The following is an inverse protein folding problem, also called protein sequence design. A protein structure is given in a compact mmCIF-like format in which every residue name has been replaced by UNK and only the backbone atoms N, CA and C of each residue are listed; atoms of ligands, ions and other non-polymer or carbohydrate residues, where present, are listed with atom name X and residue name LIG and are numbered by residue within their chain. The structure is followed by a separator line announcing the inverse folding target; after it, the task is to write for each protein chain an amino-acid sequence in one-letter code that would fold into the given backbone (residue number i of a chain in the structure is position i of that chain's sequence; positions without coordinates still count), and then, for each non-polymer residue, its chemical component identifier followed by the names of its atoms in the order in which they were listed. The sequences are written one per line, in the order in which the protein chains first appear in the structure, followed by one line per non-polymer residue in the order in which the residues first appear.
data_IF_144944852127
#
_entry.id   IF_144944852127
#
_cell.length_a   1.000
_cell.length_b   1.000
_cell.length_c   1.000
_cell.angle_alpha   90.00
_cell.angle_beta   90.00
_cell.angle_gamma   90.00
#
_symmetry.space_group_name_H-M   'P 1'
#
loop_
_entity.id
_entity.type
_entity.pdbx_description
1 polymer ?
#
# COMPACT_ATOMS: atom_id res chain seq x y z
N UNK A 1 33.01 -16.45 -6.65
CA UNK A 1 32.14 -18.06 -6.12
C UNK A 1 31.94 -17.68 -4.67
N UNK A 2 31.07 -16.86 -4.12
CA UNK A 2 30.73 -17.09 -2.64
C UNK A 2 29.62 -18.19 -2.29
N UNK A 3 29.73 -18.93 -1.27
CA UNK A 3 28.73 -20.00 -1.14
C UNK A 3 27.96 -19.21 -0.49
N UNK A 4 25.91 -19.06 -0.86
CA UNK A 4 24.99 -19.16 -0.10
C UNK A 4 25.08 -20.07 1.07
N UNK A 5 25.23 -19.71 2.55
CA UNK A 5 24.72 -20.64 3.58
C UNK A 5 22.93 -20.21 3.57
N UNK A 6 22.44 -21.44 3.25
CA UNK A 6 21.40 -21.84 3.27
C UNK A 6 20.68 -22.15 5.11
N UNK A 7 20.34 -21.17 5.53
CA UNK A 7 19.98 -21.05 6.99
C UNK A 7 19.02 -21.74 7.20
N UNK A 8 18.87 -23.30 7.30
CA UNK A 8 17.91 -24.27 7.62
C UNK A 8 16.85 -23.98 9.07
N UNK A 9 16.19 -23.15 8.75
CA UNK A 9 14.98 -23.39 9.50
C UNK A 9 13.85 -24.51 10.21
N UNK A 10 14.66 -24.96 11.29
CA UNK A 10 14.48 -26.10 11.95
C UNK A 10 12.33 -25.90 12.62
N UNK A 11 11.91 -26.50 12.09
CA UNK A 11 10.65 -26.28 12.44
C UNK A 11 9.99 -26.85 13.67
N UNK A 12 10.46 -26.26 14.81
CA UNK A 12 9.78 -26.91 15.95
C UNK A 12 8.53 -26.92 16.65
N UNK A 13 7.81 -28.17 16.33
CA UNK A 13 6.30 -28.18 16.54
C UNK A 13 6.32 -28.18 17.85
N UNK A 14 5.71 -26.59 18.30
CA UNK A 14 5.24 -26.14 19.78
C UNK A 14 3.76 -26.80 19.63
N UNK A 15 3.81 -28.28 19.96
CA UNK A 15 2.01 -28.36 19.89
C UNK A 15 1.56 -27.24 21.16
N UNK A 16 1.42 -26.89 21.24
CA UNK A 16 -0.14 -25.91 22.47
C UNK A 16 -1.39 -26.35 22.01
N UNK A 17 -1.48 -27.68 23.25
CA UNK A 17 -2.94 -27.77 23.68
C UNK A 17 -3.71 -26.56 24.24
N UNK A 18 -4.33 -25.83 23.29
CA UNK A 18 -5.44 -24.69 23.78
C UNK A 18 -6.24 -25.40 24.11
N UNK A 19 -6.56 -25.50 25.66
CA UNK A 19 -7.82 -26.04 25.96
C UNK A 19 -9.06 -24.82 25.82
N UNK A 20 -10.16 -25.56 25.11
CA UNK A 20 -10.91 -24.51 24.76
C UNK A 20 -11.86 -24.21 25.65
N UNK A 21 -11.76 -23.12 26.72
CA UNK A 21 -12.58 -22.42 27.20
C UNK A 21 -13.32 -21.38 26.50
N UNK A 22 -14.85 -21.94 26.59
CA UNK A 22 -15.89 -20.97 26.23
C UNK A 22 -16.21 -19.56 26.27
N UNK A 23 -16.05 -18.21 25.89
CA UNK A 23 -16.10 -16.69 26.37
C UNK A 23 -15.31 -16.31 26.01
N UNK A 24 -14.76 -16.00 25.50
CA UNK A 24 -13.18 -15.13 25.21
C UNK A 24 -13.00 -14.45 23.70
N UNK A 25 -12.71 -13.12 23.95
CA UNK A 25 -12.61 -12.68 22.55
C UNK A 25 -11.66 -13.69 21.67
N UNK A 26 -11.51 -13.85 20.32
CA UNK A 26 -10.56 -14.43 19.59
C UNK A 26 -9.36 -13.65 19.58
N UNK A 27 -8.65 -14.58 19.94
CA UNK A 27 -6.98 -13.69 19.80
C UNK A 27 -6.30 -14.09 18.82
N UNK A 28 -5.48 -13.13 17.90
CA UNK A 28 -4.90 -13.75 16.53
C UNK A 28 -4.35 -14.95 16.52
N UNK A 29 -3.53 -15.52 18.03
CA UNK A 29 -3.25 -16.65 17.89
C UNK A 29 -4.15 -18.21 17.29
N UNK A 30 -5.67 -17.76 18.74
CA UNK A 30 -6.63 -18.61 18.12
C UNK A 30 -7.34 -19.11 16.64
N UNK A 31 -7.10 -17.52 16.01
CA UNK A 31 -7.54 -17.51 14.66
C UNK A 31 -6.66 -18.17 13.81
N UNK A 32 -5.43 -17.61 14.08
CA UNK A 32 -4.23 -18.15 13.05
C UNK A 32 -4.33 -19.90 13.39
N UNK A 33 -4.34 -20.28 14.49
CA UNK A 33 -4.67 -21.99 14.16
C UNK A 33 -5.95 -22.45 13.63
N UNK A 34 -7.52 -21.92 14.16
CA UNK A 34 -7.88 -22.39 13.31
C UNK A 34 -8.16 -22.30 11.44
N UNK A 35 -7.44 -21.13 11.15
CA UNK A 35 -7.27 -20.78 9.66
C UNK A 35 -6.36 -21.77 9.21
N UNK A 36 -5.45 -22.11 9.70
CA UNK A 36 -4.37 -23.05 9.22
C UNK A 36 -4.71 -24.65 9.16
N UNK A 37 -6.38 -24.78 10.25
CA UNK A 37 -6.39 -25.94 10.06
C UNK A 37 -7.63 -26.40 8.56
N UNK A 38 -7.64 -24.92 8.33
CA UNK A 38 -8.88 -25.29 6.68
C UNK A 38 -8.27 -24.27 5.88
N UNK A 39 -6.70 -24.53 6.02
CA UNK A 39 -5.61 -23.46 5.04
C UNK A 39 -5.82 -24.72 3.24
N UNK A 40 -6.14 -25.51 3.59
CA UNK A 40 -6.50 -26.03 2.39
C UNK A 40 -7.91 -25.88 1.26
N UNK A 41 -8.88 -25.64 2.25
CA UNK A 41 -10.13 -25.37 1.71
C UNK A 41 -9.99 -24.13 1.43
N UNK A 42 -9.21 -23.29 1.88
CA UNK A 42 -9.10 -21.45 2.12
C UNK A 42 -8.29 -21.17 0.79
N UNK A 43 -7.31 -22.41 0.48
CA UNK A 43 -6.12 -22.32 -0.95
C UNK A 43 -7.23 -22.38 -1.94
N UNK A 44 -8.03 -23.04 -2.21
CA UNK A 44 -8.82 -23.00 -3.15
C UNK A 44 -9.40 -21.59 -3.54
N UNK A 45 -10.01 -21.09 -2.88
CA UNK A 45 -9.94 -19.51 -3.11
C UNK A 45 -9.54 -18.07 -3.02
N UNK A 46 -8.40 -18.34 -2.62
CA UNK A 46 -7.20 -17.26 -2.86
C UNK A 46 -5.91 -17.77 -3.27
N UNK A 47 -5.53 -18.94 -3.82
CA UNK A 47 -4.42 -19.50 -4.00
C UNK A 47 -3.55 -20.11 -2.89
N UNK A 48 -2.96 -21.21 -2.93
CA UNK A 48 -1.70 -21.55 -1.65
C UNK A 48 -1.03 -20.12 -1.41
N UNK A 49 -0.21 -19.96 -1.90
CA UNK A 49 0.74 -18.57 -1.51
C UNK A 49 0.11 -17.53 -0.71
N UNK A 50 -0.94 -16.87 -1.44
CA UNK A 50 -2.26 -16.12 -0.50
C UNK A 50 -2.25 -16.87 0.92
N UNK A 51 -2.75 -17.79 0.60
CA UNK A 51 -3.04 -18.33 1.85
C UNK A 51 -1.83 -18.90 3.00
N UNK A 52 -1.13 -18.76 2.87
CA UNK A 52 0.21 -19.03 3.56
C UNK A 52 0.57 -17.78 4.20
N UNK A 53 0.58 -16.83 3.41
CA UNK A 53 0.90 -14.97 3.59
C UNK A 53 -0.14 -14.41 4.71
N UNK A 54 -1.41 -14.98 4.44
CA UNK A 54 -1.85 -14.43 5.60
C UNK A 54 -2.13 -15.31 6.33
N UNK A 55 -1.57 -16.70 6.85
CA UNK A 55 -1.55 -17.04 8.02
C UNK A 55 -0.39 -16.46 8.81
N UNK A 56 0.48 -16.06 8.04
CA UNK A 56 1.65 -15.82 8.46
C UNK A 56 1.75 -13.99 9.14
N UNK A 57 1.06 -13.74 8.49
CA UNK A 57 0.62 -12.01 8.97
C UNK A 57 -0.12 -12.02 10.26
N UNK A 58 -0.98 -13.16 10.32
CA UNK A 58 -1.49 -13.01 11.86
C UNK A 58 -0.87 -13.40 12.78
N UNK A 59 0.54 -14.17 12.63
CA UNK A 59 1.10 -14.83 13.42
C UNK A 59 2.33 -12.83 14.00
N UNK A 60 2.82 -12.74 12.57
CA UNK A 60 3.70 -11.72 13.04
C UNK A 60 3.05 -10.41 13.59
N UNK A 61 1.79 -10.11 13.66
CA UNK A 61 0.88 -9.21 13.97
C UNK A 61 0.76 -9.51 15.60
N UNK A 62 0.26 -10.89 16.17
CA UNK A 62 0.56 -11.57 17.47
C UNK A 62 1.92 -11.05 17.81
N UNK A 63 3.08 -11.07 17.27
CA UNK A 63 4.59 -10.35 17.79
C UNK A 63 4.13 -8.96 18.21
N UNK A 64 3.44 -7.96 16.91
CA UNK A 64 3.87 -6.95 17.35
C UNK A 64 2.86 -5.87 18.16
N UNK A 65 1.82 -7.00 18.82
CA UNK A 65 1.13 -6.25 20.09
C UNK A 65 2.24 -5.99 21.16
N UNK A 66 3.05 -6.58 21.24
CA UNK A 66 3.87 -6.46 22.90
C UNK A 66 5.16 -5.70 22.05
N UNK A 67 5.61 -5.30 20.82
CA UNK A 67 6.24 -4.78 19.80
C UNK A 67 6.99 -3.33 21.10
N UNK A 68 8.22 -3.08 21.07
CA UNK A 68 8.32 -1.77 20.96
C UNK A 68 8.11 -1.16 19.79
N UNK A 69 7.82 0.39 20.07
CA UNK A 69 7.45 1.11 18.87
C UNK A 69 8.88 1.27 17.94
N UNK A 70 8.54 1.20 16.71
CA UNK A 70 9.85 1.89 15.86
C UNK A 70 9.93 3.69 16.01
N UNK A 71 11.08 3.48 15.58
CA UNK A 71 11.80 5.16 15.30
C UNK A 71 10.99 5.78 14.69
N UNK A 72 10.70 6.76 14.89
CA UNK A 72 9.50 7.83 15.14
C UNK A 72 8.16 7.53 15.02
N UNK A 73 7.71 6.21 15.66
CA UNK A 73 6.59 6.18 16.42
C UNK A 73 6.56 6.71 17.76
N UNK A 74 5.78 7.33 18.20
CA UNK A 74 5.28 7.49 19.64
C UNK A 74 4.47 6.05 20.10
N UNK A 75 4.49 5.69 21.68
CA UNK A 75 3.73 4.74 21.77
C UNK A 75 2.71 4.39 21.33
N UNK A 76 1.61 5.73 21.57
CA UNK A 76 0.68 5.57 21.37
C UNK A 76 0.31 5.54 19.75
N UNK A 77 0.73 6.29 18.76
CA UNK A 77 0.66 5.98 17.47
C UNK A 77 1.01 4.45 16.86
N UNK A 78 1.76 3.85 17.81
CA UNK A 78 2.12 2.27 17.17
C UNK A 78 1.52 1.67 17.63
N UNK A 79 0.65 2.07 18.94
CA UNK A 79 -0.39 0.93 19.67
C UNK A 79 -1.46 0.96 18.00
N UNK A 80 -1.88 2.35 17.89
CA UNK A 80 -2.91 2.85 17.10
C UNK A 80 -2.72 1.62 15.79
N UNK A 81 -1.44 1.81 15.33
CA UNK A 81 -1.10 1.11 14.05
C UNK A 81 -1.72 -0.20 13.99
N UNK A 82 -0.66 -0.84 15.26
CA UNK A 82 -0.76 -2.07 15.67
C UNK A 82 -2.25 -2.81 15.94
N UNK A 83 -3.09 -1.81 16.61
CA UNK A 83 -4.74 -2.49 16.55
C UNK A 83 -5.09 -2.50 15.25
N UNK A 84 -4.97 -1.38 14.09
CA UNK A 84 -5.65 -0.89 13.32
C UNK A 84 -5.33 -2.32 12.33
N UNK A 85 -3.73 -3.37 11.96
CA UNK A 85 -3.31 -3.56 10.67
C UNK A 85 -4.05 -5.46 11.56
N UNK A 86 -3.60 -5.44 12.78
CA UNK A 86 -4.50 -6.47 13.85
C UNK A 86 -5.60 -6.98 13.43
N UNK A 87 -6.99 -5.68 13.55
CA UNK A 87 -8.20 -6.00 13.56
C UNK A 87 -8.93 -6.16 11.99
N UNK A 88 -7.62 -5.68 11.30
CA UNK A 88 -8.05 -5.80 9.66
C UNK A 88 -7.44 -7.44 9.03
N UNK A 89 -6.39 -7.99 9.68
CA UNK A 89 -5.83 -9.78 9.38
C UNK A 89 -7.19 -10.28 10.12
N UNK A 90 -7.03 -10.18 11.17
CA UNK A 90 -8.25 -10.47 11.54
C UNK A 90 -9.70 -10.72 11.16
N UNK A 91 -10.12 -9.70 10.40
CA UNK A 91 -11.23 -9.57 10.08
C UNK A 91 -11.09 -10.41 8.21
N UNK A 92 -10.21 -10.43 7.49
CA UNK A 92 -9.27 -11.16 6.61
C UNK A 92 -9.85 -12.58 6.99
N UNK A 93 -8.66 -13.03 8.00
CA UNK A 93 -9.16 -14.53 8.23
C UNK A 93 -10.46 -14.73 8.31
N UNK A 94 -11.47 -14.35 9.26
CA UNK A 94 -13.05 -14.74 10.00
C UNK A 94 -13.70 -14.72 8.56
N UNK A 95 -13.31 -13.73 7.57
CA UNK A 95 -14.30 -13.88 5.95
C UNK A 95 -13.52 -15.21 5.57
N UNK A 96 -12.40 -15.33 5.03
CA UNK A 96 -12.01 -17.03 4.65
C UNK A 96 -12.83 -17.95 5.25
N UNK A 97 -12.28 -17.89 6.80
CA UNK A 97 -13.24 -19.32 7.23
C UNK A 97 -14.62 -19.05 7.34
N UNK A 98 -15.44 -18.33 7.41
CA UNK A 98 -16.71 -18.52 6.73
C UNK A 98 -17.55 -18.52 6.05
N UNK A 99 -16.16 -18.25 4.73
CA UNK A 99 -16.61 -18.32 3.46
C UNK A 99 -17.85 -17.22 2.85
N UNK A 100 -17.73 -15.81 3.64
CA UNK A 100 -18.22 -14.69 3.62
C UNK A 100 -17.80 -13.23 3.58
N UNK A 101 -17.81 -12.76 2.77
CA UNK A 101 -16.85 -11.61 2.14
C UNK A 101 -17.93 -10.16 2.82
N UNK A 102 -17.71 -9.44 3.18
CA UNK A 102 -17.73 -7.57 3.87
C UNK A 102 -17.78 -7.07 2.51
N UNK A 103 -19.03 -6.79 2.05
CA UNK A 103 -19.34 -5.88 0.95
C UNK A 103 -19.18 -4.63 1.21
N UNK A 104 -17.66 -4.11 -0.07
CA UNK A 104 -17.09 -2.86 0.00
C UNK A 104 -17.92 -1.70 0.10
N UNK A 105 -18.69 -1.56 -0.24
CA UNK A 105 -19.86 -0.90 -0.14
C UNK A 105 -20.71 0.04 1.34
N UNK A 106 -20.43 -1.26 2.29
CA UNK A 106 -20.61 -1.43 4.13
C UNK A 106 -19.25 -0.80 4.66
N UNK A 107 -18.11 -0.64 4.29
CA UNK A 107 -17.29 -0.39 4.86
C UNK A 107 -17.63 1.15 5.39
N UNK A 108 -17.25 1.37 6.98
CA UNK A 108 -16.98 3.14 7.04
C UNK A 108 -15.52 2.94 8.05
N UNK A 109 -14.98 3.82 8.32
CA UNK A 109 -13.64 4.26 8.78
C UNK A 109 -12.95 3.00 7.93
N UNK A 110 -11.68 2.26 9.17
CA UNK A 110 -11.14 0.88 8.28
C UNK A 110 -11.80 -0.03 8.42
N UNK A 111 -11.36 -0.66 7.42
CA UNK A 111 -11.59 -2.17 7.15
C UNK A 111 -11.54 -3.06 5.97
N UNK A 112 -11.60 -4.27 5.44
CA UNK A 112 -11.39 -5.27 4.83
C UNK A 112 -11.82 -5.76 3.91
N UNK A 113 -11.92 -6.19 2.70
CA UNK A 113 -12.72 -6.99 1.84
C UNK A 113 -12.00 -7.90 0.75
N UNK A 114 -12.65 -8.40 0.31
CA UNK A 114 -11.96 -8.79 -0.62
C UNK A 114 -12.54 -8.91 -2.62
N UNK A 115 -11.45 -8.60 -3.29
CA UNK A 115 -12.00 -8.65 -4.88
C UNK A 115 -11.81 -9.92 -5.59
N UNK A 116 -13.12 -9.97 -6.39
CA UNK A 116 -12.61 -11.09 -7.09
C UNK A 116 -11.53 -10.58 -8.51
N UNK A 117 -10.32 -11.10 -8.43
CA UNK A 117 -9.23 -10.81 -9.26
C UNK A 117 -9.73 -11.26 -11.11
N UNK A 118 -9.40 -10.43 -11.73
CA UNK A 118 -9.99 -10.90 -13.17
C UNK A 118 -8.79 -11.70 -13.93
N UNK A 119 -7.78 -12.04 -13.21
CA UNK A 119 -6.46 -12.53 -13.94
C UNK A 119 -6.75 -14.19 -13.63
N UNK A 120 -7.38 -14.19 -12.72
CA UNK A 120 -7.53 -15.86 -12.10
C UNK A 120 -8.79 -16.41 -11.62
N UNK A 121 -9.54 -15.39 -11.50
CA UNK A 121 -10.90 -15.59 -10.82
C UNK A 121 -10.55 -15.81 -9.06
N UNK A 122 -9.38 -15.99 -8.43
CA UNK A 122 -8.72 -15.69 -7.17
C UNK A 122 -9.41 -14.54 -6.19
N UNK A 123 -9.85 -14.84 -5.23
CA UNK A 123 -10.22 -13.52 -4.00
C UNK A 123 -8.88 -13.15 -3.69
N UNK A 124 -8.96 -11.66 -4.25
CA UNK A 124 -7.63 -11.30 -2.96
C UNK A 124 -8.35 -9.96 -2.14
N UNK A 125 -7.66 -10.13 -0.92
CA UNK A 125 -7.91 -9.06 -0.05
C UNK A 125 -7.25 -7.65 -0.64
N UNK A 126 -8.41 -6.39 -0.13
CA UNK A 126 -8.06 -5.20 -0.59
C UNK A 126 -8.52 -4.57 1.41
N UNK A 127 -7.35 -3.92 1.22
CA UNK A 127 -8.14 -2.97 2.58
C UNK A 127 -8.45 -1.85 2.43
N UNK A 128 -9.79 -1.10 2.77
CA UNK A 128 -10.13 0.24 2.70
C UNK A 128 -10.43 1.15 3.47
N UNK A 129 -10.24 2.66 3.69
CA UNK A 129 -10.56 3.61 4.44
C UNK A 129 -11.75 4.40 3.90
N UNK A 130 -13.06 4.37 4.79
CA UNK A 130 -13.62 5.55 3.82
C UNK A 130 -13.85 6.64 4.97
N UNK A 131 -13.81 7.98 5.08
CA UNK A 131 -13.80 8.77 6.04
C UNK A 131 -15.47 9.13 6.57
N UNK A 132 -15.38 9.32 7.88
CA UNK A 132 -16.41 9.20 8.81
C UNK A 132 -17.28 10.22 7.79
N UNK A 133 -17.07 11.30 7.04
CA UNK A 133 -18.00 12.21 6.33
C UNK A 133 -18.38 11.95 5.11
N UNK A 134 -18.06 10.53 4.70
CA UNK A 134 -18.41 10.46 3.17
C UNK A 134 -20.04 9.77 3.23
N UNK A 135 -20.53 10.62 2.15
CA UNK A 135 -21.76 10.88 1.69
C UNK A 135 -21.82 10.01 0.31
N UNK A 136 -22.91 8.83 -0.04
CA UNK A 136 -23.37 9.13 -1.43
C UNK A 136 -23.46 10.02 -2.42
N UNK A 137 -24.06 11.11 -1.91
CA UNK A 137 -24.78 12.09 -2.54
C UNK A 137 -23.42 13.13 -2.81
N UNK A 138 -22.33 13.54 -2.60
CA UNK A 138 -20.94 14.04 -2.50
C UNK A 138 -20.02 13.44 -3.25
N UNK A 139 -19.96 13.28 -4.30
CA UNK A 139 -18.64 12.26 -4.75
C UNK A 139 -17.36 12.46 -3.86
N UNK A 140 -16.46 11.86 -3.79
CA UNK A 140 -15.32 11.88 -2.80
C UNK A 140 -13.93 11.21 -3.78
N UNK A 141 -12.85 11.82 -3.32
CA UNK A 141 -11.65 11.68 -3.73
C UNK A 141 -11.82 10.39 -3.83
N UNK A 142 -10.34 9.17 -4.51
CA UNK A 142 -10.19 7.79 -4.59
C UNK A 142 -8.52 7.92 -4.52
N UNK A 143 -7.98 7.56 -3.91
CA UNK A 143 -6.55 6.79 -3.84
C UNK A 143 -6.58 5.88 -3.68
N UNK A 144 -5.95 4.66 -4.95
CA UNK A 144 -5.20 3.29 -4.90
C UNK A 144 -4.13 3.30 -4.14
N UNK A 145 -3.68 2.81 -3.23
CA UNK A 145 -2.20 2.96 -2.71
C UNK A 145 -1.94 1.51 -2.20
N UNK A 146 -0.58 1.61 -3.27
CA UNK A 146 0.36 0.18 -3.12
C UNK A 146 1.29 0.47 -2.07
N UNK A 147 1.34 -0.38 -1.71
CA UNK A 147 2.70 -0.67 -0.01
C UNK A 147 3.68 -1.16 -0.79
N UNK A 148 5.08 -1.02 0.32
CA UNK A 148 5.92 -1.53 -0.22
C UNK A 148 6.44 -2.84 0.24
N UNK A 149 7.68 -3.47 -0.16
CA UNK A 149 8.33 -4.61 0.17
C UNK A 149 8.11 -5.18 1.76
N UNK A 150 7.78 -6.73 1.69
CA UNK A 150 7.90 -6.76 3.16
C UNK A 150 6.43 -5.86 4.11
N UNK A 151 5.67 -5.49 3.26
CA UNK A 151 4.39 -4.78 3.87
C UNK A 151 3.40 -5.53 3.61
N UNK A 152 1.93 -4.93 4.23
CA UNK A 152 1.09 -5.43 3.25
C UNK A 152 -0.23 -4.07 3.29
N UNK A 153 -1.12 -4.35 2.90
CA UNK A 153 -2.24 -3.22 2.42
C UNK A 153 -2.58 -3.26 4.01
N UNK A 154 -2.71 -3.93 4.56
CA UNK A 154 -3.59 -3.37 6.21
C UNK A 154 -2.17 -2.57 6.88
N UNK A 155 -1.04 -2.63 6.63
CA UNK A 155 -0.15 -2.46 7.51
C UNK A 155 0.15 -0.74 6.95
N UNK A 156 -0.30 -0.84 5.11
CA UNK A 156 0.07 0.58 4.57
C UNK A 156 -1.03 1.48 5.51
N UNK A 157 -2.09 1.15 5.42
CA UNK A 157 -3.51 2.27 5.73
C UNK A 157 -3.90 2.34 6.80
N UNK A 158 -3.64 1.22 8.15
CA UNK A 158 -3.86 2.00 9.37
C UNK A 158 -2.86 2.68 10.28
N UNK A 159 -2.02 3.32 9.71
CA UNK A 159 -1.76 4.27 10.67
C UNK A 159 -2.23 5.41 10.85
N UNK A 160 -2.17 6.11 11.76
CA UNK A 160 -3.44 7.16 12.00
C UNK A 160 -3.22 8.25 11.60
N UNK A 161 -1.90 8.68 10.99
CA UNK A 161 -2.03 10.12 9.92
C UNK A 161 -1.93 9.56 8.23
N UNK A 162 -2.26 8.38 8.17
CA UNK A 162 -3.00 8.03 6.64
C UNK A 162 -4.39 8.57 7.13
N UNK A 163 -5.24 8.09 8.22
CA UNK A 163 -6.29 8.34 8.47
C UNK A 163 -7.00 9.22 8.71
N UNK A 164 -5.85 10.39 9.01
CA UNK A 164 -6.27 11.99 9.50
C UNK A 164 -6.15 12.88 7.75
N UNK A 165 -5.08 12.54 7.42
CA UNK A 165 -5.30 12.75 5.79
C UNK A 165 -6.00 12.49 5.09
N UNK A 166 -6.79 11.58 5.20
CA UNK A 166 -7.81 11.11 4.02
C UNK A 166 -9.42 11.54 4.56
N UNK A 167 -9.41 11.97 6.48
CA UNK A 167 -10.43 12.31 6.95
C UNK A 167 -10.52 14.39 6.38
N UNK A 168 -9.23 14.71 5.83
CA UNK A 168 -9.29 16.12 5.66
C UNK A 168 -9.85 16.29 4.68
N UNK A 169 -9.26 15.56 3.95
CA UNK A 169 -9.09 15.47 2.26
C UNK A 169 -11.02 14.90 1.84
N UNK A 170 -11.47 14.45 2.76
CA UNK A 170 -12.64 13.33 2.42
C UNK A 170 -12.07 11.83 1.51
N UNK A 171 -10.98 11.98 1.39
CA UNK A 171 -10.19 11.17 -0.08
C UNK A 171 -10.52 9.35 0.43
N UNK A 172 -11.29 8.79 -0.11
CA UNK A 172 -11.28 7.26 0.62
C UNK A 172 -10.17 6.45 -0.60
N UNK A 173 -9.80 5.66 0.57
CA UNK A 173 -8.59 4.92 0.20
C UNK A 173 -8.67 3.49 -0.34
N UNK A 174 -7.84 2.77 -0.92
CA UNK A 174 -7.98 1.43 -1.33
C UNK A 174 -6.51 0.97 -1.41
N UNK A 175 -6.16 -0.10 -0.66
CA UNK A 175 -4.96 -0.93 -0.89
C UNK A 175 -4.83 -1.88 -1.24
N UNK A 176 -4.53 -2.53 -2.47
CA UNK A 176 -4.70 -3.65 -2.93
C UNK A 176 -3.57 -4.65 -2.63
N UNK A 177 -3.91 -5.42 -2.10
CA UNK A 177 -2.86 -6.72 -1.46
C UNK A 177 -2.07 -7.21 -2.65
N UNK A 178 -1.75 -7.36 -4.24
CA UNK A 178 -0.64 -7.13 -4.87
C UNK A 178 -0.25 -8.11 -5.23
N UNK A 179 -0.91 -9.82 -4.22
CA UNK A 179 -0.13 -10.75 -4.48
C UNK A 179 1.04 -11.29 -3.75
N UNK A 180 1.56 -10.32 -2.42
CA UNK A 180 2.20 -10.43 -1.74
C UNK A 180 3.65 -9.55 -1.74
N UNK A 181 4.50 -9.76 -0.93
CA UNK A 181 5.33 -8.48 -0.45
C UNK A 181 6.51 -8.35 -1.18
N UNK A 182 6.51 -8.72 -2.41
CA UNK A 182 7.73 -9.05 -3.11
C UNK A 182 7.22 -7.78 -4.24
N UNK A 183 6.67 -7.88 -5.18
CA UNK A 183 5.95 -7.23 -6.48
C UNK A 183 5.23 -6.72 -6.51
N UNK A 184 5.29 -6.13 -7.81
CA UNK A 184 3.83 -6.13 -8.21
C UNK A 184 3.45 -6.47 -9.42
N UNK A 185 4.67 -7.03 -10.23
CA UNK A 185 4.58 -7.93 -11.71
C UNK A 185 3.88 -8.73 -11.27
N UNK A 186 3.02 -8.96 -12.62
CA UNK A 186 1.70 -9.51 -12.58
C UNK A 186 0.51 -9.86 -11.61
N UNK A 187 0.39 -8.73 -11.16
CA UNK A 187 -0.65 -8.55 -10.50
C UNK A 187 -1.27 -7.18 -10.94
N UNK A 188 -0.75 -6.71 -11.22
CA UNK A 188 -1.45 -4.90 -11.82
C UNK A 188 -2.84 -4.88 -12.01
N UNK A 189 -3.45 -5.94 -12.78
CA UNK A 189 -4.93 -6.54 -12.79
C UNK A 189 -5.64 -6.34 -11.79
N UNK A 190 -4.94 -6.78 -10.55
CA UNK A 190 -5.67 -6.77 -9.41
C UNK A 190 -5.79 -5.14 -8.45
N UNK A 191 -4.88 -4.33 -8.83
CA UNK A 191 -4.78 -2.65 -8.91
C UNK A 191 -6.18 -2.20 -9.64
N UNK A 192 -6.36 -2.66 -10.91
CA UNK A 192 -7.25 -2.06 -11.20
C UNK A 192 -8.87 -2.77 -10.84
N UNK A 193 -8.71 -4.36 -10.72
CA UNK A 193 -9.93 -4.75 -9.79
C UNK A 193 -10.40 -4.13 -8.93
N UNK A 194 -9.62 -3.80 -8.50
CA UNK A 194 -9.96 -3.41 -6.52
C UNK A 194 -10.04 -1.76 -7.00
N UNK A 195 -9.85 -0.98 -8.17
CA UNK A 195 -10.05 0.58 -8.56
C UNK A 195 -11.63 0.29 -9.10
N UNK A 196 -11.57 -1.07 -10.26
CA UNK A 196 -12.93 -1.03 -10.62
C UNK A 196 -14.23 -1.19 -9.42
N UNK A 197 -13.80 -1.92 -8.29
CA UNK A 197 -14.68 -2.05 -6.67
C UNK A 197 -15.14 -0.55 -6.43
N UNK A 198 -14.26 -0.32 -6.00
CA UNK A 198 -13.87 1.09 -5.57
C UNK A 198 -15.05 1.75 -6.21
N UNK A 199 -14.87 1.94 -7.81
CA UNK A 199 -15.66 3.18 -8.53
C UNK A 199 -17.35 2.34 -8.21
N UNK A 200 -17.59 0.90 -8.08
CA UNK A 200 -18.93 0.13 -7.65
C UNK A 200 -19.31 0.78 -6.60
N UNK A 201 -18.72 0.52 -5.75
CA UNK A 201 -18.87 0.39 -3.93
C UNK A 201 -19.15 2.33 -3.67
N UNK A 202 -18.87 3.10 -3.94
CA UNK A 202 -18.52 4.81 -3.56
C UNK A 202 -18.82 5.66 -4.94
N UNK A 203 -19.33 6.94 -4.09
CA UNK A 203 -19.93 7.63 -5.31
C UNK A 203 -18.38 8.34 -5.83
N UNK A 204 -17.81 8.15 -6.50
CA UNK A 204 -16.11 8.73 -6.63
C UNK A 204 -15.95 9.80 -7.61
N UNK A 205 -15.34 10.75 -7.57
CA UNK A 205 -15.20 12.59 -8.30
C UNK A 205 -14.13 11.76 -9.67
N UNK A 206 -14.80 11.66 -10.70
CA UNK A 206 -13.45 11.49 -12.01
C UNK A 206 -12.79 11.71 -11.96
N UNK A 207 -12.85 13.57 -11.33
CA UNK A 207 -11.19 14.81 -11.16
C UNK A 207 -10.28 14.17 -10.47
N UNK A 208 -10.65 12.99 -9.54
CA UNK A 208 -10.18 12.70 -8.52
C UNK A 208 -9.76 11.72 -7.85
N UNK A 209 -9.25 10.98 -9.08
CA UNK A 209 -8.53 9.35 -8.87
C UNK A 209 -7.51 9.96 -8.89
N UNK A 210 -6.64 8.92 -8.07
CA UNK A 210 -4.86 9.14 -7.58
C UNK A 210 -4.76 7.77 -7.67
N UNK A 211 -3.36 7.61 -7.88
CA UNK A 211 -2.61 6.20 -8.03
C UNK A 211 -1.27 6.68 -7.25
N UNK A 212 -1.31 6.06 -5.55
CA UNK A 212 -0.23 6.43 -5.19
C UNK A 212 0.57 4.83 -4.78
N UNK A 213 1.93 5.10 -4.24
CA UNK A 213 2.88 4.10 -3.91
C UNK A 213 3.60 4.03 -3.43
N UNK A 214 4.10 3.20 -1.85
CA UNK A 214 5.20 3.74 -1.27
C UNK A 214 6.44 2.47 -1.69
N UNK A 215 7.70 2.74 -1.67
CA UNK A 215 8.84 1.94 -2.08
C UNK A 215 8.78 0.76 -3.33
N UNK A 216 8.59 -0.49 -2.88
CA UNK A 216 8.43 -1.19 -3.91
C UNK A 216 6.75 -0.32 -4.82
N UNK A 217 5.81 -0.33 -3.89
CA UNK A 217 4.79 0.34 -5.12
C UNK A 217 4.94 1.52 -5.67
N UNK A 218 6.05 2.64 -5.16
CA UNK A 218 6.53 3.70 -5.52
C UNK A 218 7.10 3.75 -6.99
N UNK A 219 7.94 2.43 -6.95
CA UNK A 219 8.23 1.88 -8.47
C UNK A 219 7.52 1.73 -9.45
N UNK A 220 6.25 1.13 -8.11
CA UNK A 220 4.97 0.20 -9.61
C UNK A 220 4.60 1.00 -9.79
N UNK A 221 4.09 2.20 -9.57
CA UNK A 221 3.41 3.20 -10.52
C UNK A 221 2.89 3.56 -11.54
N UNK A 222 4.57 3.54 -11.82
CA UNK A 222 5.39 4.26 -13.24
C UNK A 222 5.32 2.50 -14.86
N UNK A 223 4.77 1.31 -13.82
CA UNK A 223 4.33 0.57 -14.88
C UNK A 223 2.69 0.18 -14.50
N UNK A 224 2.12 0.85 -13.48
CA UNK A 224 0.67 0.40 -13.65
C UNK A 224 0.28 2.01 -13.92
N UNK A 225 0.37 2.85 -13.84
CA UNK A 225 -0.36 4.34 -14.45
C UNK A 225 -0.73 4.11 -15.86
N UNK A 226 0.39 3.72 -17.12
CA UNK A 226 0.57 4.02 -18.37
C UNK A 226 -0.40 2.65 -18.82
N UNK A 227 -0.74 2.01 -18.62
CA UNK A 227 -1.54 0.49 -18.81
C UNK A 227 -2.97 1.37 -19.01
N UNK A 228 -3.72 1.98 -18.32
CA UNK A 228 -4.69 2.90 -18.24
C UNK A 228 -4.40 4.43 -17.75
N UNK A 229 -3.81 5.28 -18.62
CA UNK A 229 -3.17 6.58 -18.55
C UNK A 229 -4.77 7.79 -18.15
N UNK A 230 -5.67 7.21 -18.69
CA UNK A 230 -7.21 8.22 -18.65
C UNK A 230 -7.81 8.13 -16.96
N UNK A 231 -7.16 6.56 -16.42
CA UNK A 231 -8.04 6.74 -14.92
C UNK A 231 -7.28 7.77 -14.11
N UNK A 232 -5.97 8.10 -13.90
CA UNK A 232 -5.15 8.53 -12.80
C UNK A 232 -5.26 9.84 -13.32
N UNK A 233 -5.96 11.18 -12.48
CA UNK A 233 -5.59 12.61 -12.59
C UNK A 233 -4.17 13.05 -11.98
N UNK A 234 -3.81 11.88 -11.25
CA UNK A 234 -2.61 12.27 -10.53
C UNK A 234 -1.30 11.36 -9.73
N UNK A 235 -0.60 11.10 -9.76
CA UNK A 235 0.52 9.69 -9.06
C UNK A 235 1.18 10.43 -8.41
N UNK A 236 1.49 9.90 -7.09
CA UNK A 236 2.06 9.70 -6.03
C UNK A 236 3.52 8.89 -6.24
N UNK A 237 4.46 9.02 -5.92
CA UNK A 237 5.79 8.31 -6.08
C UNK A 237 6.54 8.67 -4.31
N UNK A 238 6.16 7.64 -3.53
CA UNK A 238 7.09 7.88 -2.19
C UNK A 238 8.06 7.04 -1.94
N UNK A 239 9.60 7.29 -1.95
CA UNK A 239 10.66 6.58 -1.55
C UNK A 239 10.83 5.66 -2.50
N UNK A 240 10.29 5.90 -3.89
CA UNK A 240 10.44 5.39 -5.44
C UNK A 240 11.13 5.95 -6.14
N UNK A 241 10.62 5.43 -7.80
CA UNK A 241 11.84 6.05 -8.10
C UNK A 241 11.14 5.23 -10.22
N UNK A 242 11.15 6.21 -11.01
CA UNK A 242 11.36 5.81 -11.95
C UNK A 242 12.39 5.40 -12.81
N UNK A 243 12.40 4.04 -13.38
CA UNK A 243 13.47 3.10 -13.96
C UNK A 243 13.82 4.07 -15.47
N UNK A 244 14.90 4.30 -15.92
CA UNK A 244 15.14 4.80 -17.27
C UNK A 244 14.22 3.69 -18.69
N UNK A 245 14.30 2.24 -18.17
CA UNK A 245 13.59 1.28 -19.19
C UNK A 245 12.07 1.65 -18.96
N UNK A 246 11.11 2.91 -18.46
CA UNK A 246 10.43 3.02 -18.73
C UNK A 246 9.79 4.52 -19.09
N UNK A 247 11.34 5.19 -18.87
CA UNK A 247 10.95 6.66 -19.29
C UNK A 247 9.96 7.09 -20.51
N UNK A 248 10.40 6.50 -21.76
CA UNK A 248 9.53 7.08 -23.01
C UNK A 248 8.34 6.15 -22.89
N UNK A 249 7.44 5.43 -22.07
CA UNK A 249 6.21 5.32 -21.75
C UNK A 249 5.50 5.55 -20.75
N UNK A 250 5.81 6.52 -19.59
CA UNK A 250 5.85 7.50 -18.82
C UNK A 250 5.88 9.13 -20.23
N UNK A 251 6.57 8.90 -20.53
CA UNK A 251 6.44 10.51 -21.21
C UNK A 251 5.68 10.40 -22.45
N UNK A 252 5.24 9.32 -23.12
CA UNK A 252 4.17 9.27 -23.57
C UNK A 252 2.82 9.13 -23.79
N UNK A 253 2.56 8.35 -22.13
CA UNK A 253 1.28 8.03 -21.76
C UNK A 253 0.88 8.90 -21.07
N UNK A 254 1.75 9.18 -20.20
CA UNK A 254 1.86 10.47 -18.53
C UNK A 254 2.02 11.94 -18.76
N UNK A 255 1.87 12.36 -19.90
CA UNK A 255 2.44 13.60 -20.20
C UNK A 255 1.30 14.77 -19.48
N UNK A 256 0.14 14.17 -19.89
CA UNK A 256 -0.46 15.71 -18.71
C UNK A 256 -0.85 14.82 -16.78
N UNK A 257 -0.25 13.79 -16.62
CA UNK A 257 -0.41 13.28 -15.59
C UNK A 257 0.40 14.02 -14.49
N UNK A 258 -0.26 14.84 -13.75
CA UNK A 258 0.60 15.30 -12.37
C UNK A 258 1.30 14.62 -11.71
N UNK A 259 2.72 14.41 -11.29
CA UNK A 259 3.26 13.92 -10.03
C UNK A 259 4.00 14.55 -9.37
N UNK A 260 3.85 13.63 -7.82
CA UNK A 260 4.47 14.09 -6.23
C UNK A 260 5.32 12.89 -6.57
N UNK A 261 6.59 13.72 -6.88
CA UNK A 261 7.76 12.43 -5.64
C UNK A 261 8.19 13.13 -4.66
N UNK A 262 8.06 12.43 -3.60
CA UNK A 262 8.53 12.52 -2.52
C UNK A 262 9.88 11.57 -1.64
N UNK A 263 10.80 11.82 -1.23
CA UNK A 263 11.75 10.96 -0.49
C UNK A 263 12.44 11.45 0.85
N UNK A 264 13.25 10.86 1.95
CA UNK A 264 13.84 11.04 2.36
C UNK A 264 15.26 11.48 2.41
N UNK A 265 15.65 12.44 2.95
CA UNK A 265 16.96 12.56 2.13
C UNK A 265 18.32 11.90 3.30
N UNK A 266 17.39 11.04 4.42
CA UNK A 266 18.46 9.72 4.36
C UNK A 266 17.74 8.45 4.69
N UNK A 267 17.31 8.47 3.49
CA UNK A 267 17.10 7.11 3.32
C UNK A 267 18.03 6.04 2.45
N UNK A 268 18.40 5.48 3.39
CA UNK A 268 19.62 4.58 3.09
C UNK A 268 19.03 2.96 1.85
N UNK A 269 17.58 2.94 1.53
CA UNK A 269 17.16 1.96 0.76
C UNK A 269 17.33 2.18 -0.47
N UNK A 270 16.41 3.77 -0.52
CA UNK A 270 16.11 4.13 -2.16
C UNK A 270 16.91 5.30 -1.90
N UNK A 271 18.52 5.64 -2.09
CA UNK A 271 18.81 6.60 -2.19
C UNK A 271 18.33 7.55 -2.93
N UNK A 272 18.66 9.01 -2.33
CA UNK A 272 17.70 10.05 -2.42
C UNK A 272 17.65 10.93 -4.01
N UNK A 273 18.65 10.52 -4.70
CA UNK A 273 19.37 10.48 -5.78
C UNK A 273 18.27 9.71 -6.76
N UNK A 274 18.17 8.60 -6.98
CA UNK A 274 16.72 8.07 -7.49
C UNK A 274 15.71 8.64 -7.67
N UNK A 275 14.98 9.65 -6.90
CA UNK A 275 13.35 10.19 -6.45
C UNK A 275 13.84 11.55 -7.44
N UNK A 276 15.28 11.98 -7.20
CA UNK A 276 15.49 13.22 -7.54
C UNK A 276 15.71 13.11 -8.76
N UNK A 277 16.09 12.45 -9.41
CA UNK A 277 16.56 12.13 -11.07
C UNK A 277 15.32 11.79 -11.62
N UNK A 278 14.20 10.74 -10.68
CA UNK A 278 12.80 11.06 -11.86
C UNK A 278 12.31 12.50 -11.63
N UNK A 279 12.18 13.13 -10.69
CA UNK A 279 11.49 14.29 -10.13
C UNK A 279 12.06 15.29 -11.71
N UNK A 280 13.52 15.67 -11.83
CA UNK A 280 14.28 16.24 -12.82
C UNK A 280 14.00 15.70 -14.72
N UNK A 281 13.68 14.25 -14.75
CA UNK A 281 13.38 13.95 -16.09
C UNK A 281 11.57 14.38 -16.02
N UNK A 282 11.14 14.30 -15.02
CA UNK A 282 9.57 14.99 -15.75
C UNK A 282 9.25 16.25 -15.70
N UNK A 283 10.22 16.89 -15.16
CA UNK A 283 10.16 18.49 -15.03
C UNK A 283 10.68 18.68 -16.72
N UNK A 284 11.97 18.15 -16.71
CA UNK A 284 12.35 17.86 -18.48
C UNK A 284 11.45 17.88 -19.79
N UNK A 285 10.85 16.75 -19.04
CA UNK A 285 10.17 16.09 -20.21
C UNK A 285 8.48 17.05 -20.33
N UNK A 286 8.60 18.14 -19.34
CA UNK A 286 7.54 18.63 -19.47
C UNK A 286 6.22 18.30 -18.48
N UNK A 287 6.57 17.20 -17.76
CA UNK A 287 5.45 16.97 -16.88
C UNK A 287 5.53 17.71 -15.78
N UNK A 288 3.75 17.63 -15.21
CA UNK A 288 3.78 18.49 -14.15
C UNK A 288 4.22 17.89 -12.90
N UNK A 289 5.51 17.97 -12.65
CA UNK A 289 6.03 17.49 -11.37
C UNK A 289 6.21 18.38 -9.99
N UNK A 290 5.71 17.73 -8.78
CA UNK A 290 5.92 18.24 -7.51
C UNK A 290 7.39 17.63 -6.64
N UNK A 291 8.57 17.70 -6.20
CA UNK A 291 9.25 17.41 -5.48
C UNK A 291 9.48 17.52 -4.19
N UNK A 292 9.06 16.58 -3.17
CA UNK A 292 9.19 17.19 -1.75
C UNK A 292 10.45 15.80 -1.15
N UNK A 293 10.99 16.64 -0.22
CA UNK A 293 12.56 16.05 0.14
C UNK A 293 12.41 16.47 1.63
N UNK A 294 12.46 15.29 3.03
CA UNK A 294 12.22 15.18 4.18
C UNK A 294 13.56 15.63 4.92
N UNK A 295 14.38 16.35 5.28
CA UNK A 295 15.40 16.34 5.61
C UNK A 295 16.20 15.29 6.69
N UNK A 296 14.88 15.22 7.70
CA UNK A 296 15.30 13.96 8.30
C UNK A 296 14.79 12.61 7.91
N UNK A 297 14.07 12.66 6.96
CA UNK A 297 13.30 11.48 6.79
C UNK A 297 14.45 10.46 6.30
N UNK A 298 13.60 8.98 6.31
CA UNK A 298 15.02 7.78 6.28
C UNK A 298 13.76 6.93 5.07
N UNK A 299 14.07 5.65 5.27
CA UNK A 299 12.85 4.78 4.46
C UNK A 299 11.29 4.57 5.08
N UNK A 300 11.63 4.75 6.15
CA UNK A 300 10.15 4.60 6.98
C UNK A 300 9.09 5.54 6.31
N UNK A 301 8.08 4.94 5.87
CA UNK A 301 6.88 5.86 5.67
C UNK A 301 6.83 6.75 6.59
N UNK A 302 6.50 6.10 8.08
CA UNK A 302 6.43 7.16 8.97
C UNK A 302 7.23 8.79 9.26
N UNK A 303 8.47 8.20 8.61
CA UNK A 303 9.27 9.27 8.60
C UNK A 303 8.95 10.06 7.56
N UNK A 304 8.06 9.86 6.44
CA UNK A 304 7.81 10.65 5.55
C UNK A 304 6.21 11.18 5.85
N UNK A 305 6.07 11.65 7.26
CA UNK A 305 4.52 11.79 7.01
C UNK A 305 4.33 13.32 7.18
N UNK A 306 4.86 13.82 7.24
CA UNK A 306 4.67 15.28 7.13
C UNK A 306 5.01 16.06 5.66
N UNK A 307 5.82 15.61 4.76
CA UNK A 307 5.73 15.94 3.18
C UNK A 307 4.64 14.92 2.74
N UNK A 308 4.70 13.63 3.34
CA UNK A 308 3.21 12.89 2.74
C UNK A 308 1.73 13.16 2.98
N UNK A 309 1.79 14.24 3.79
CA UNK A 309 0.26 14.90 4.31
C UNK A 309 0.35 15.98 3.13
N UNK A 310 1.36 16.79 3.37
CA UNK A 310 1.21 18.07 2.34
C UNK A 310 1.35 17.84 1.17
N UNK A 311 1.92 16.78 0.08
CA UNK A 311 1.71 16.38 -1.08
C UNK A 311 0.06 15.74 -1.15
N UNK A 312 -0.16 15.15 -0.16
CA UNK A 312 -1.48 14.42 -0.35
C UNK A 312 -2.86 16.10 -0.67
N UNK A 313 -2.48 16.93 0.15
CA UNK A 313 -3.42 18.20 0.17
C UNK A 313 -2.76 18.75 -0.85
N UNK A 314 -1.80 19.38 -1.57
CA UNK A 314 -1.44 19.50 -2.61
C UNK A 314 -2.43 18.67 -3.89
N UNK A 315 -2.08 17.54 -4.31
CA UNK A 315 -2.54 16.36 -4.71
C UNK A 315 -4.31 16.38 -5.17
N UNK A 316 -4.81 16.96 -3.70
CA UNK A 316 -6.43 17.43 -3.53
C UNK A 316 -6.90 18.16 -4.35
N UNK A 317 -5.81 19.56 -4.29
CA UNK A 317 -5.87 21.23 -4.42
C UNK A 317 -5.90 21.24 -5.84
N UNK A 318 -4.82 20.06 -6.34
CA UNK A 318 -4.62 20.33 -7.60
C UNK A 318 -3.13 21.03 -7.98
N UNK A 319 -2.57 21.53 -6.68
CA UNK A 319 -1.55 22.13 -6.93
C UNK A 319 -0.27 21.70 -7.26
N UNK A 320 0.56 21.82 -8.62
CA UNK A 320 1.67 21.75 -8.79
C UNK A 320 2.84 23.01 -8.33
N UNK A 321 3.70 22.36 -7.87
CA UNK A 321 4.93 23.69 -7.30
C UNK A 321 6.24 23.30 -8.59
N UNK A 322 6.66 23.85 -9.15
CA UNK A 322 7.51 23.55 -9.75
C UNK A 322 8.74 23.47 -9.36
N UNK A 323 9.30 22.54 -9.06
CA UNK A 323 10.62 21.93 -7.76
C UNK A 323 11.88 23.52 -8.49
N UNK A 324 12.07 24.14 -7.42
CA UNK A 324 12.95 24.56 -7.11
C UNK A 324 14.58 24.33 -6.48
N UNK A 325 15.64 24.21 -7.02
CA UNK A 325 16.77 24.53 -6.71
C UNK A 325 17.25 22.43 -7.26
N UNK A 326 16.60 22.03 -7.76
CA UNK A 326 17.05 20.95 -8.82
C UNK A 326 18.04 21.31 -9.86
N UNK A 327 19.14 21.15 -9.73
CA UNK A 327 20.03 21.72 -11.13
C UNK A 327 19.87 20.02 -12.03
N UNK A 328 19.65 20.74 -13.37
CA UNK A 328 20.02 19.91 -14.12
C UNK A 328 21.13 18.86 -14.33
N UNK A 329 21.06 17.63 -13.81
CA UNK A 329 22.77 16.80 -14.58
C UNK A 329 22.10 16.20 -15.05
N UNK A 330 22.83 16.20 -16.15
CA UNK A 330 23.03 15.16 -17.31
C UNK A 330 23.24 13.33 -16.61
N UNK A 331 22.55 13.08 -15.57
CA UNK A 331 22.76 11.81 -15.18
C UNK A 331 21.03 11.07 -15.84
N UNK A 332 21.26 10.42 -16.27
CA UNK A 332 20.05 9.58 -16.70
C UNK A 332 19.51 8.51 -15.76
N UNK A 333 18.39 8.58 -15.48
CA UNK A 333 16.97 7.44 -14.74
C UNK A 333 18.44 6.51 -14.62
N UNK A 334 18.22 5.72 -13.35
CA UNK A 334 18.63 4.35 -13.17
C UNK A 334 17.96 2.95 -13.95
N UNK A 335 18.48 2.15 -14.11
CA UNK A 335 18.16 1.12 -14.53
C UNK A 335 17.74 0.14 -14.03
N UNK A 336 18.02 -0.28 -12.70
CA UNK A 336 17.60 -0.98 -11.63
C UNK A 336 18.05 -0.21 -10.10
N UNK A 337 16.91 -0.84 -9.10
CA UNK A 337 17.50 -0.32 -8.22
C UNK A 337 18.35 -1.46 -7.55
N UNK A 338 19.55 -1.34 -6.48
CA UNK A 338 20.45 -1.85 -6.02
C UNK A 338 19.83 -3.09 -4.67
#
# INVERSE_FOLDING_TARGET
MLTVRAIGLGAALLAFTVAATASGTDTLLSVAARYYAKAGQIATVTGRDSTMDYYQRLLDDAGFLNAPPPSYYTADQWQHSVRGFSQLDLSLARQLLAQSYQPMASIRGLGETFVRSSKDGTMQPVAVYVPPGYSKDKPAPLLVFLHGRLESESRLIAPQFIEDVADRTGTIVVAPYGRGYYDYRGSESDVYDAFDAANLAFTIDPHKRYLGGYSMGGFSVFTIAPMHPSDWTAVMCIAGSLLGSRSQLVETKLSNTKFYVLTGARDDTVPTLYPTLTAIFLRDAGIPVTFYSQSDGTHLLYSLRSILSQAWSDMEAGVVRTPEGLAGGGQGLPEAVP
#
